data_IF_988166332665
#
_entry.id   IF_988166332665
#
_cell.length_a   1.000
_cell.length_b   1.000
_cell.length_c   1.000
_cell.angle_alpha   90.00
_cell.angle_beta   90.00
_cell.angle_gamma   90.00
#
_symmetry.space_group_name_H-M   'P 1'
#
loop_
_entity.id
_entity.type
_entity.pdbx_description
1 polymer ?
#
# COMPACT_ATOMS: atom_id res chain seq x y z
N UNK A 1 55.65 5.20 27.94
CA UNK A 1 55.51 5.03 28.72
C UNK A 1 54.34 4.24 29.23
N UNK A 2 54.80 2.78 30.06
CA UNK A 2 54.14 1.46 30.25
C UNK A 2 53.44 0.56 29.28
N UNK A 3 53.85 0.06 28.73
CA UNK A 3 53.02 -1.51 28.05
C UNK A 3 52.70 -1.91 29.31
N UNK A 4 51.70 -2.77 29.04
CA UNK A 4 50.87 -4.26 29.94
C UNK A 4 50.38 -4.77 28.83
N UNK A 5 50.94 -6.32 28.61
CA UNK A 5 50.69 -7.75 28.45
C UNK A 5 49.81 -8.33 29.47
N UNK A 6 49.17 -9.00 28.51
CA UNK A 6 48.93 -10.87 29.58
C UNK A 6 47.87 -10.76 29.67
N UNK A 7 47.51 -12.56 30.15
CA UNK A 7 46.71 -13.18 29.62
C UNK A 7 45.60 -14.32 29.92
N UNK A 8 44.45 -14.84 30.20
CA UNK A 8 44.26 -16.69 29.98
C UNK A 8 42.83 -16.71 29.47
N UNK A 9 42.71 -17.63 28.58
CA UNK A 9 43.02 -19.21 28.64
C UNK A 9 42.22 -19.97 29.71
N UNK A 10 40.91 -20.21 29.86
CA UNK A 10 40.10 -21.22 30.25
C UNK A 10 39.30 -22.08 29.19
N UNK A 11 39.95 -23.31 29.21
CA UNK A 11 39.53 -24.07 28.58
C UNK A 11 38.44 -25.36 29.87
N UNK A 12 37.44 -25.34 28.84
CA UNK A 12 36.54 -26.56 29.92
C UNK A 12 35.19 -26.95 28.75
N UNK A 13 35.63 -28.50 29.12
CA UNK A 13 34.69 -29.43 28.09
C UNK A 13 33.87 -29.88 29.37
N UNK A 14 32.39 -30.00 28.66
CA UNK A 14 31.56 -30.97 29.10
C UNK A 14 30.83 -31.10 28.15
N UNK A 15 30.68 -32.39 27.53
CA UNK A 15 29.99 -33.23 27.26
C UNK A 15 28.85 -33.41 28.21
N UNK A 16 27.25 -33.66 27.67
CA UNK A 16 26.34 -34.23 28.12
C UNK A 16 25.16 -34.78 27.09
N UNK A 17 25.46 -36.12 27.32
CA UNK A 17 24.58 -36.77 26.05
C UNK A 17 23.49 -37.15 26.64
N UNK A 18 22.11 -37.10 26.63
CA UNK A 18 20.81 -37.33 26.99
C UNK A 18 20.29 -38.76 25.51
N UNK A 19 20.09 -39.59 26.39
CA UNK A 19 19.80 -41.39 25.92
C UNK A 19 17.99 -40.81 25.86
N UNK A 20 17.84 -42.18 24.39
CA UNK A 20 16.49 -41.98 24.24
C UNK A 20 15.51 -42.31 24.81
N UNK A 21 14.04 -42.08 24.65
CA UNK A 21 12.64 -42.65 25.30
C UNK A 21 12.34 -44.10 24.64
N UNK A 22 11.75 -44.88 25.93
CA UNK A 22 11.23 -46.45 25.41
C UNK A 22 9.99 -46.42 24.73
N UNK A 23 9.87 -47.35 23.34
CA UNK A 23 8.72 -47.97 22.97
C UNK A 23 7.94 -48.43 23.94
N UNK A 24 6.77 -48.13 24.22
CA UNK A 24 5.61 -49.14 24.57
C UNK A 24 4.50 -49.39 24.12
N UNK A 25 4.39 -50.96 23.35
CA UNK A 25 3.16 -51.67 22.93
C UNK A 25 2.55 -52.21 23.21
N UNK A 26 1.52 -51.98 23.58
CA UNK A 26 0.17 -52.84 24.10
C UNK A 26 -1.26 -52.52 23.31
N UNK A 27 -1.45 -53.65 23.02
CA UNK A 27 -2.83 -53.92 21.76
C UNK A 27 -3.87 -53.90 22.79
N UNK A 28 -5.03 -54.12 21.77
CA UNK A 28 -6.73 -54.13 21.99
C UNK A 28 -7.52 -53.65 22.77
N UNK A 29 -8.50 -52.50 22.24
CA UNK A 29 -10.11 -53.41 22.21
C UNK A 29 -10.63 -52.60 21.35
N UNK A 30 -11.52 -53.80 20.82
CA UNK A 30 -13.03 -53.32 19.83
C UNK A 30 -13.82 -52.27 20.30
N UNK A 31 -14.24 -51.30 20.10
CA UNK A 31 -15.79 -50.90 20.50
C UNK A 31 -16.23 -49.95 19.45
N UNK A 32 -17.32 -50.91 18.78
CA UNK A 32 -18.48 -50.20 17.84
C UNK A 32 -18.96 -49.00 18.24
N UNK A 33 -18.48 -48.04 18.16
CA UNK A 33 -19.74 -47.05 18.00
C UNK A 33 -20.16 -46.31 17.25
N UNK A 34 -21.22 -46.91 16.24
CA UNK A 34 -21.72 -45.69 15.10
C UNK A 34 -22.69 -44.37 16.18
N UNK A 35 -22.43 -43.36 15.58
CA UNK A 35 -23.09 -42.03 15.96
C UNK A 35 -22.42 -40.53 14.76
N UNK A 36 -23.57 -40.74 14.01
CA UNK A 36 -24.21 -38.97 13.69
C UNK A 36 -22.88 -38.46 12.91
N UNK A 37 -23.15 -38.43 11.30
CA UNK A 37 -22.65 -37.17 11.15
C UNK A 37 -23.68 -36.01 10.96
N UNK A 38 -23.44 -34.87 12.00
CA UNK A 38 -23.89 -33.40 12.25
C UNK A 38 -23.12 -32.51 11.59
N UNK A 39 -23.64 -32.49 10.26
CA UNK A 39 -23.85 -31.07 9.29
C UNK A 39 -24.20 -29.71 9.83
N UNK A 40 -22.98 -29.40 10.28
CA UNK A 40 -22.71 -28.36 10.76
C UNK A 40 -23.07 -26.84 10.16
N UNK A 41 -24.53 -26.91 9.72
CA UNK A 41 -24.60 -25.70 9.08
C UNK A 41 -23.76 -24.57 9.70
N UNK A 42 -22.75 -23.75 8.97
CA UNK A 42 -22.60 -22.55 9.33
C UNK A 42 -23.65 -21.80 9.16
N UNK A 43 -24.50 -20.92 10.55
CA UNK A 43 -25.30 -19.86 10.37
C UNK A 43 -24.53 -18.63 9.83
N UNK A 44 -24.50 -17.84 8.97
CA UNK A 44 -24.28 -16.83 8.89
C UNK A 44 -25.29 -15.64 9.28
N UNK A 45 -24.74 -15.01 10.85
CA UNK A 45 -25.72 -14.59 11.55
C UNK A 45 -25.60 -13.00 10.72
N UNK A 46 -26.71 -12.96 10.26
CA UNK A 46 -26.82 -11.03 10.16
C UNK A 46 -27.05 -10.44 11.30
N UNK A 47 -25.89 -9.82 11.89
CA UNK A 47 -26.48 -8.97 12.93
C UNK A 47 -26.77 -7.55 12.84
N UNK A 48 -27.95 -7.57 13.83
CA UNK A 48 -28.57 -5.87 13.49
C UNK A 48 -27.53 -4.78 14.02
N UNK A 49 -27.26 -3.99 12.91
CA UNK A 49 -26.38 -3.02 13.34
C UNK A 49 -26.76 -2.19 14.82
N UNK A 50 -25.78 -2.13 16.12
CA UNK A 50 -26.09 -1.54 16.91
C UNK A 50 -25.93 0.30 16.60
N UNK A 51 -26.89 0.94 16.37
CA UNK A 51 -27.32 2.44 16.21
C UNK A 51 -26.85 3.12 16.95
N UNK A 52 -25.39 3.49 16.64
CA UNK A 52 -25.00 4.66 17.67
C UNK A 52 -24.71 5.63 16.48
N UNK A 53 -25.46 6.82 17.07
CA UNK A 53 -25.34 8.12 16.32
C UNK A 53 -23.89 8.79 17.03
N UNK A 54 -23.43 8.45 15.64
CA UNK A 54 -21.85 8.80 16.09
C UNK A 54 -21.74 10.76 15.33
N UNK A 55 -21.41 11.46 15.82
CA UNK A 55 -21.87 13.05 15.52
C UNK A 55 -19.91 13.70 14.75
N UNK A 56 -19.51 12.71 14.45
CA UNK A 56 -17.97 12.48 14.14
C UNK A 56 -18.45 12.92 12.63
N UNK A 57 -19.06 12.64 11.95
CA UNK A 57 -19.51 11.60 10.29
C UNK A 57 -19.98 13.37 9.38
N UNK A 58 -19.63 14.26 8.18
CA UNK A 58 -20.83 15.46 8.46
C UNK A 58 -21.81 14.95 7.15
N UNK A 59 -22.00 16.00 6.93
CA UNK A 59 -23.56 15.55 5.59
C UNK A 59 -22.80 14.97 4.46
N UNK A 60 -23.01 13.91 4.03
CA UNK A 60 -22.81 13.11 2.91
C UNK A 60 -22.12 11.89 3.40
N UNK A 61 -21.63 11.88 4.86
CA UNK A 61 -20.85 10.82 5.29
C UNK A 61 -21.63 9.81 6.19
N UNK A 62 -21.42 8.64 5.99
CA UNK A 62 -21.78 7.24 6.61
C UNK A 62 -20.91 6.59 7.18
N UNK A 63 -20.82 6.56 8.94
CA UNK A 63 -20.58 5.78 9.70
C UNK A 63 -20.98 4.56 10.44
N UNK A 64 -20.36 3.45 9.86
CA UNK A 64 -21.01 2.11 10.75
C UNK A 64 -19.79 1.01 11.53
N UNK A 65 -19.97 1.40 13.18
CA UNK A 65 -19.90 1.00 13.69
C UNK A 65 -19.55 -0.50 14.01
N UNK A 66 -18.64 -1.56 13.59
CA UNK A 66 -18.71 -3.07 13.56
C UNK A 66 -18.28 -3.35 14.82
N UNK A 67 -18.13 -3.04 15.65
CA UNK A 67 -17.16 -2.97 16.91
C UNK A 67 -16.71 -2.24 17.99
N UNK A 68 -17.02 -2.08 19.43
CA UNK A 68 -16.46 -1.33 20.28
C UNK A 68 -16.69 -1.76 21.45
N UNK A 69 -15.30 -1.92 22.11
CA UNK A 69 -15.13 -2.49 23.79
C UNK A 69 -15.88 -1.78 24.79
N UNK A 70 -15.90 -2.05 25.76
CA UNK A 70 -16.69 -1.49 26.95
C UNK A 70 -15.53 -0.86 28.29
N UNK A 71 -14.86 -1.83 27.87
CA UNK A 71 -13.05 -1.22 28.61
C UNK A 71 -11.93 -0.25 28.33
N UNK A 72 -12.20 0.31 26.89
CA UNK A 72 -10.99 0.40 26.05
C UNK A 72 -11.40 1.50 25.36
N UNK A 73 -10.90 2.13 24.38
CA UNK A 73 -10.97 2.91 23.36
C UNK A 73 -10.77 1.82 22.09
N UNK A 74 -11.01 0.60 21.88
CA UNK A 74 -10.77 -0.15 20.53
C UNK A 74 -12.14 -0.11 20.17
N UNK A 75 -12.03 0.12 18.89
CA UNK A 75 -13.29 0.21 18.36
C UNK A 75 -12.75 -0.08 16.90
N UNK A 76 -13.57 -1.18 16.06
CA UNK A 76 -13.87 -1.20 15.04
C UNK A 76 -14.93 -0.80 13.93
N UNK A 77 -14.92 0.69 13.41
CA UNK A 77 -15.55 1.36 12.46
C UNK A 77 -15.05 1.50 11.23
N UNK A 78 -16.48 1.85 10.20
CA UNK A 78 -15.97 2.34 8.72
C UNK A 78 -16.54 3.11 8.57
N UNK A 79 -15.89 4.21 8.01
CA UNK A 79 -16.71 5.49 7.30
C UNK A 79 -16.77 5.38 5.85
N UNK A 80 -18.25 5.98 5.12
CA UNK A 80 -17.76 6.13 3.84
C UNK A 80 -18.42 7.53 3.48
N UNK A 81 -17.43 8.64 2.83
CA UNK A 81 -17.60 9.91 2.44
C UNK A 81 -17.85 10.28 0.90
N UNK A 82 -18.87 10.52 0.56
CA UNK A 82 -19.33 10.94 -0.76
C UNK A 82 -18.43 11.97 -1.25
N UNK A 83 -17.31 11.93 -2.01
CA UNK A 83 -16.92 12.58 -2.49
C UNK A 83 -17.64 13.38 -3.74
N UNK A 84 -17.77 15.05 -3.70
CA UNK A 84 -18.60 15.69 -4.69
C UNK A 84 -20.32 15.34 -4.84
N UNK A 85 -20.74 16.03 -5.10
CA UNK A 85 -22.44 16.35 -5.24
C UNK A 85 -22.87 15.27 -6.62
N UNK A 86 -22.02 14.70 -7.04
CA UNK A 86 -23.08 13.93 -8.24
C UNK A 86 -22.97 12.67 -8.58
N UNK A 87 -24.47 11.94 -8.39
CA UNK A 87 -24.58 10.58 -8.83
C UNK A 87 -24.93 9.67 -7.40
N UNK A 88 -25.70 9.74 -7.32
CA UNK A 88 -26.87 8.33 -6.23
C UNK A 88 -26.03 7.21 -6.37
N UNK A 89 -25.89 6.50 -7.38
CA UNK A 89 -25.38 5.55 -7.87
C UNK A 89 -23.99 5.03 -8.13
N UNK A 90 -23.08 5.85 -7.37
CA UNK A 90 -21.55 5.38 -7.21
C UNK A 90 -21.70 4.35 -6.24
N UNK A 91 -20.81 3.72 -5.83
CA UNK A 91 -20.27 2.45 -4.60
C UNK A 91 -19.46 3.06 -4.17
N UNK A 92 -20.15 3.84 -2.82
CA UNK A 92 -19.45 4.21 -1.72
C UNK A 92 -18.08 3.54 -1.71
N UNK A 93 -16.87 4.31 -1.40
CA UNK A 93 -15.52 3.91 -1.11
C UNK A 93 -15.88 3.62 0.49
N UNK A 94 -15.43 2.77 1.71
CA UNK A 94 -15.45 2.58 2.92
C UNK A 94 -13.66 3.05 3.07
N UNK A 95 -13.71 3.39 4.31
CA UNK A 95 -11.89 3.85 5.35
C UNK A 95 -12.34 2.75 6.67
N UNK A 96 -11.82 1.93 7.02
CA UNK A 96 -11.81 1.90 8.12
C UNK A 96 -10.93 3.06 9.08
N UNK A 97 -11.58 3.53 10.55
CA UNK A 97 -10.52 4.24 11.60
C UNK A 97 -9.02 4.34 11.52
N UNK A 98 -8.35 3.03 11.37
CA UNK A 98 -6.99 2.85 11.69
C UNK A 98 -6.43 3.31 10.28
N UNK A 99 -6.82 3.41 9.45
CA UNK A 99 -5.98 3.76 7.86
C UNK A 99 -5.45 5.64 7.69
N UNK A 100 -5.20 5.88 9.11
CA UNK A 100 -4.17 7.03 9.23
C UNK A 100 -2.66 6.76 8.46
N UNK A 101 -2.39 7.40 7.97
CA UNK A 101 -1.35 8.22 7.32
C UNK A 101 -0.13 9.51 7.64
N UNK A 102 1.56 8.88 7.14
CA UNK A 102 2.11 9.91 7.63
C UNK A 102 2.92 9.76 5.80
N UNK A 103 2.98 10.74 5.08
CA UNK A 103 3.97 10.90 4.01
C UNK A 103 4.66 11.97 4.44
N UNK A 104 5.32 11.86 2.79
CA UNK A 104 6.42 13.31 3.08
C UNK A 104 6.76 13.99 1.50
N UNK A 105 6.72 15.21 1.63
CA UNK A 105 6.82 16.46 0.52
C UNK A 105 8.16 17.04 0.39
N UNK A 106 9.06 16.27 0.26
CA UNK A 106 10.51 17.30 0.19
C UNK A 106 11.04 17.60 1.93
N UNK A 107 10.59 18.56 2.37
CA UNK A 107 10.83 18.87 4.27
C UNK A 107 9.62 18.50 4.92
N UNK A 108 8.32 18.89 4.02
CA UNK A 108 7.14 18.67 4.79
C UNK A 108 6.17 17.46 5.12
N UNK A 109 5.70 17.52 5.76
CA UNK A 109 5.40 16.34 6.25
C UNK A 109 3.68 16.27 6.13
N UNK A 110 2.86 15.39 5.58
CA UNK A 110 1.38 15.49 5.34
C UNK A 110 0.92 13.89 6.13
N UNK A 111 -0.16 14.89 6.83
CA UNK A 111 -0.69 13.44 7.92
C UNK A 111 -1.91 12.95 7.24
N UNK A 112 -2.91 12.14 7.06
CA UNK A 112 -3.92 11.66 6.32
C UNK A 112 -4.89 11.09 7.58
N UNK A 113 -5.91 11.98 7.77
CA UNK A 113 -6.66 11.39 9.14
C UNK A 113 -7.35 9.77 8.77
N UNK A 114 -8.03 9.20 9.83
CA UNK A 114 -9.19 8.57 9.44
C UNK A 114 -10.61 8.81 8.71
N UNK A 115 -10.62 10.08 8.04
CA UNK A 115 -11.43 10.50 7.70
C UNK A 115 -11.42 10.56 5.71
N UNK A 116 -9.92 10.79 5.87
CA UNK A 116 -8.83 11.32 4.59
C UNK A 116 -8.49 12.63 4.45
N UNK A 117 -8.81 13.63 5.73
CA UNK A 117 -8.50 14.96 5.71
C UNK A 117 -6.74 15.04 5.90
N UNK A 118 -6.18 15.80 5.54
CA UNK A 118 -5.14 16.20 4.96
C UNK A 118 -4.62 17.09 5.67
N UNK A 119 -2.92 16.76 6.62
CA UNK A 119 -2.85 17.91 7.49
C UNK A 119 -1.50 17.97 6.76
N UNK A 120 -1.35 19.43 6.74
CA UNK A 120 0.05 19.72 6.17
C UNK A 120 1.11 20.20 7.19
N UNK A 121 2.50 19.82 7.30
CA UNK A 121 3.20 20.28 8.40
C UNK A 121 4.56 20.74 8.03
N UNK A 122 5.35 21.76 7.75
CA UNK A 122 5.97 22.17 7.71
C UNK A 122 7.53 22.24 8.33
N UNK A 123 8.66 21.41 7.94
CA UNK A 123 9.51 21.26 9.08
C UNK A 123 10.53 23.02 9.75
N UNK A 124 10.40 22.83 10.83
CA UNK A 124 11.28 24.17 11.34
C UNK A 124 12.59 23.46 11.75
N UNK A 125 13.50 25.10 11.67
CA UNK A 125 14.98 24.24 11.80
C UNK A 125 15.42 24.33 13.45
N UNK A 126 13.99 24.05 14.25
CA UNK A 126 14.45 23.43 15.48
C UNK A 126 14.02 21.72 15.63
N UNK A 127 13.75 21.26 14.22
CA UNK A 127 13.36 20.09 14.17
C UNK A 127 11.89 19.48 14.54
N UNK A 128 11.02 20.54 14.87
CA UNK A 128 10.01 20.42 15.22
C UNK A 128 8.93 20.98 13.62
N UNK A 129 7.66 20.46 13.83
CA UNK A 129 6.97 20.49 12.58
C UNK A 129 5.53 21.68 12.64
N UNK A 130 4.95 22.55 12.15
CA UNK A 130 4.58 23.54 12.35
C UNK A 130 2.98 23.21 11.40
N UNK A 131 1.87 23.18 11.85
CA UNK A 131 0.39 22.41 10.96
C UNK A 131 0.42 23.68 10.04
N UNK A 132 0.26 24.32 8.88
CA UNK A 132 -0.55 24.55 7.91
C UNK A 132 -2.12 24.90 8.73
N UNK A 133 -2.94 23.94 9.34
CA UNK A 133 -4.06 24.78 9.64
C UNK A 133 -3.94 24.11 10.93
N UNK A 134 -4.96 25.39 12.28
CA UNK A 134 -4.97 24.96 12.97
C UNK A 134 -5.73 23.69 13.39
N UNK A 135 -6.71 23.12 12.75
CA UNK A 135 -7.25 21.65 13.13
C UNK A 135 -6.54 20.53 12.51
N UNK A 136 -4.94 20.65 12.20
CA UNK A 136 -4.39 19.34 11.62
C UNK A 136 -3.56 19.49 13.25
N UNK A 137 -3.73 19.81 13.74
CA UNK A 137 -3.26 19.44 15.48
C UNK A 137 -1.15 19.82 15.57
N UNK A 138 -0.25 19.06 16.23
CA UNK A 138 0.91 19.57 16.43
C UNK A 138 1.51 17.97 15.89
N UNK A 139 2.80 18.59 14.74
CA UNK A 139 3.79 17.55 14.34
C UNK A 139 4.96 17.24 15.22
N UNK A 140 5.17 16.13 16.42
CA UNK A 140 6.83 16.73 16.40
C UNK A 140 7.99 14.55 15.90
N UNK A 141 9.13 15.20 15.45
CA UNK A 141 10.10 14.32 15.21
C UNK A 141 11.12 13.35 16.55
N UNK A 142 10.27 12.59 17.56
CA UNK A 142 11.16 12.30 18.11
C UNK A 142 11.89 11.29 18.04
N UNK A 143 13.34 11.31 18.52
CA UNK A 143 14.16 10.42 18.05
C UNK A 143 14.21 10.07 16.51
N UNK A 144 13.71 8.80 16.41
CA UNK A 144 13.53 8.11 14.93
C UNK A 144 11.52 7.77 14.23
N UNK A 145 10.63 8.60 14.97
CA UNK A 145 9.48 8.04 15.15
C UNK A 145 9.13 9.39 15.42
N UNK A 146 7.71 9.86 14.45
CA UNK A 146 6.80 11.18 14.22
C UNK A 146 5.82 10.77 15.52
N UNK A 147 5.42 11.98 16.23
CA UNK A 147 4.14 12.23 17.21
C UNK A 147 3.17 12.91 16.87
N UNK A 148 1.96 12.60 16.10
CA UNK A 148 1.00 13.81 15.97
C UNK A 148 -0.33 13.71 16.79
N UNK A 149 -0.65 14.72 17.50
CA UNK A 149 -1.39 15.18 17.99
C UNK A 149 -2.14 15.60 17.69
N UNK A 150 -3.59 14.91 17.69
CA UNK A 150 -4.76 15.99 16.59
C UNK A 150 -5.85 16.97 17.61
N UNK A 151 -6.59 17.31 16.74
CA UNK A 151 -7.27 18.29 17.64
C UNK A 151 -8.27 17.93 18.71
N UNK A 152 -8.27 16.43 18.94
CA UNK A 152 -9.13 15.77 19.87
C UNK A 152 -7.93 15.42 20.97
N UNK A 153 -6.48 15.65 20.93
CA UNK A 153 -5.65 15.11 21.56
C UNK A 153 -5.61 13.85 22.08
N UNK A 154 -5.57 13.15 20.81
CA UNK A 154 -4.87 12.09 20.61
C UNK A 154 -3.44 11.82 19.84
N UNK A 155 -3.10 11.31 20.39
CA UNK A 155 -1.62 10.73 19.62
C UNK A 155 -1.07 9.77 19.10
N UNK A 156 -0.73 9.98 18.10
CA UNK A 156 -0.33 8.81 17.05
C UNK A 156 0.99 8.81 16.87
N UNK A 157 1.67 7.68 16.96
CA UNK A 157 3.22 7.06 17.01
C UNK A 157 3.22 6.50 15.58
N UNK A 158 4.38 7.42 14.82
CA UNK A 158 4.36 6.39 13.04
C UNK A 158 5.77 6.54 13.63
N UNK A 159 6.29 4.94 12.84
CA UNK A 159 7.53 4.24 12.64
C UNK A 159 6.93 4.36 11.13
N UNK A 160 7.84 5.29 10.22
CA UNK A 160 7.51 5.52 8.82
C UNK A 160 6.66 6.05 8.60
N UNK A 161 5.09 5.60 7.34
CA UNK A 161 4.56 5.71 7.18
C UNK A 161 3.18 5.43 7.91
N UNK A 162 3.23 4.41 8.53
CA UNK A 162 2.20 4.00 9.39
C UNK A 162 2.38 3.95 11.01
N UNK A 163 1.13 4.12 11.62
CA UNK A 163 1.04 4.58 12.97
C UNK A 163 1.03 3.16 13.96
N UNK A 164 1.78 2.79 14.52
CA UNK A 164 2.34 1.82 15.63
C UNK A 164 1.69 1.94 16.76
N UNK A 165 1.43 3.52 17.04
CA UNK A 165 0.39 3.14 18.33
C UNK A 165 -0.50 4.51 18.54
N UNK A 166 -1.90 4.25 18.91
CA UNK A 166 -2.41 5.35 19.20
C UNK A 166 -3.15 5.28 20.77
N UNK A 167 -2.47 6.83 21.62
CA UNK A 167 -3.23 7.07 22.93
C UNK A 167 -4.09 8.37 22.67
N UNK A 168 -5.13 7.76 23.18
CA UNK A 168 -6.16 8.72 23.43
C UNK A 168 -6.06 9.60 24.39
N UNK A 169 -7.08 10.76 24.64
CA UNK A 169 -6.56 11.87 25.38
C UNK A 169 -7.04 11.28 27.06
N UNK A 170 -7.43 10.57 27.14
CA UNK A 170 -7.07 9.44 28.92
C UNK A 170 -6.14 9.23 29.14
N UNK A 171 -5.37 8.57 28.16
CA UNK A 171 -3.73 7.78 28.46
C UNK A 171 -4.23 6.34 28.04
N UNK A 172 -5.45 5.68 27.75
CA UNK A 172 -5.22 4.40 26.97
C UNK A 172 -4.70 4.31 25.68
N UNK A 173 -3.94 2.73 25.77
CA UNK A 173 -3.34 2.88 24.45
C UNK A 173 -4.20 2.08 23.38
N UNK A 174 -3.76 1.98 22.13
CA UNK A 174 -3.68 0.92 21.01
C UNK A 174 -2.13 0.78 20.09
N UNK A 175 -2.36 -0.72 20.22
CA UNK A 175 -0.81 -1.33 19.25
C UNK A 175 -1.51 -1.70 18.06
N UNK A 176 -0.79 -1.20 16.92
CA UNK A 176 -0.95 -1.83 15.84
C UNK A 176 0.14 -2.62 15.03
N UNK A 177 -0.32 -3.74 14.84
CA UNK A 177 0.92 -4.98 14.12
C UNK A 177 0.93 -4.67 12.37
N UNK A 178 1.88 -4.44 11.93
CA UNK A 178 1.35 -4.63 10.29
C UNK A 178 2.26 -5.86 10.05
N UNK A 179 1.99 -6.51 8.82
CA UNK A 179 2.61 -7.44 8.16
C UNK A 179 2.93 -6.95 6.59
N UNK A 180 3.89 -7.15 5.89
CA UNK A 180 3.67 -6.93 4.66
C UNK A 180 3.61 -4.84 4.26
N UNK A 181 3.50 -4.61 4.91
CA UNK A 181 3.12 -2.92 5.49
C UNK A 181 1.69 -2.83 4.45
N UNK A 182 0.65 -3.61 5.51
CA UNK A 182 -0.51 -4.03 6.03
C UNK A 182 -1.14 -4.25 7.04
N UNK A 183 -2.14 -3.60 7.91
CA UNK A 183 -2.51 -3.49 8.98
C UNK A 183 -3.16 -4.92 9.20
N UNK A 184 -2.23 -5.80 10.03
CA UNK A 184 -2.68 -7.07 10.23
C UNK A 184 -3.70 -7.37 11.67
N UNK A 185 -2.82 -6.23 12.85
CA UNK A 185 -3.84 -6.28 14.14
C UNK A 185 -4.11 -5.04 15.08
N UNK A 186 -4.75 -5.23 15.69
CA UNK A 186 -5.50 -3.95 16.50
C UNK A 186 -5.32 -4.48 17.82
N UNK A 187 -4.82 -4.09 19.06
CA UNK A 187 -4.64 -4.33 20.40
C UNK A 187 -4.80 -3.38 21.63
N UNK A 188 -5.51 -3.47 22.52
CA UNK A 188 -5.41 -2.53 23.40
C UNK A 188 -4.48 -3.11 24.75
N UNK A 189 -5.06 -2.18 25.72
CA UNK A 189 -3.97 -2.79 26.90
C UNK A 189 -4.82 -3.71 28.04
N UNK A 190 -5.98 -3.89 27.84
CA UNK A 190 -6.50 -4.83 28.40
C UNK A 190 -6.42 -6.60 27.37
N UNK A 191 -5.77 -6.35 26.00
CA UNK A 191 -5.54 -7.41 25.47
C UNK A 191 -6.84 -8.04 24.95
N UNK A 192 -7.87 -6.95 24.42
CA UNK A 192 -8.99 -7.67 23.59
C UNK A 192 -8.09 -7.43 21.50
N UNK A 193 -8.72 -7.89 20.99
CA UNK A 193 -7.13 -7.77 19.63
C UNK A 193 -8.24 -8.30 18.61
N UNK A 194 -8.27 -7.05 17.49
CA UNK A 194 -9.10 -7.11 16.34
C UNK A 194 -7.71 -7.53 15.47
N UNK A 195 -8.14 -9.03 14.82
CA UNK A 195 -7.31 -9.22 13.75
C UNK A 195 -7.99 -9.29 12.26
N UNK A 196 -7.36 -8.52 11.37
CA UNK A 196 -7.38 -8.35 10.04
C UNK A 196 -7.05 -9.38 8.97
N UNK A 197 -7.45 -10.32 8.90
CA UNK A 197 -6.70 -11.36 7.44
C UNK A 197 -7.18 -10.77 6.05
N UNK A 198 -6.12 -9.98 5.50
CA UNK A 198 -6.13 -10.19 3.76
C UNK A 198 -5.71 -11.36 2.91
N UNK A 199 -7.11 -12.00 2.35
CA UNK A 199 -7.51 -12.90 1.46
C UNK A 199 -6.83 -12.56 0.26
N UNK A 200 -6.58 -13.49 -0.65
CA UNK A 200 -6.45 -13.49 -2.23
C UNK A 200 -7.77 -13.44 -2.54
N UNK A 201 -7.43 -12.36 -4.11
CA UNK A 201 -8.57 -11.33 -4.84
C UNK A 201 -8.70 -10.53 -3.83
N UNK A 202 -7.89 -9.67 -2.87
CA UNK A 202 -8.44 -8.50 -2.52
C UNK A 202 -9.69 -8.33 -1.59
N UNK A 203 -9.85 -8.93 -0.54
CA UNK A 203 -10.58 -9.69 0.51
C UNK A 203 -10.07 -9.42 1.47
N UNK A 204 -10.52 -8.31 2.77
CA UNK A 204 -10.23 -8.57 3.99
C UNK A 204 -11.17 -9.22 5.03
N UNK A 205 -10.87 -10.61 5.91
CA UNK A 205 -11.68 -10.74 7.04
C UNK A 205 -11.25 -10.16 8.09
N UNK A 206 -12.42 -9.45 8.53
CA UNK A 206 -11.67 -8.67 9.97
C UNK A 206 -12.45 -9.86 11.11
N UNK A 207 -11.52 -10.22 12.01
CA UNK A 207 -11.92 -10.87 13.55
C UNK A 207 -11.75 -9.89 14.57
N UNK A 208 -13.19 -10.28 15.03
CA UNK A 208 -13.16 -9.09 16.76
C UNK A 208 -12.74 -9.57 17.75
N UNK A 209 -12.74 -9.05 18.66
CA UNK A 209 -12.80 -9.71 19.74
C UNK A 209 -13.21 -10.68 20.28
N UNK A 210 -14.76 -10.66 20.37
CA UNK A 210 -16.12 -11.12 20.54
C UNK A 210 -16.37 -12.52 19.60
N UNK A 211 -15.32 -13.13 18.82
CA UNK A 211 -14.83 -13.79 17.93
C UNK A 211 -15.76 -13.54 16.53
N UNK A 212 -16.70 -13.01 16.28
CA UNK A 212 -17.72 -12.47 14.94
C UNK A 212 -16.66 -12.20 14.26
N UNK A 213 -16.73 -12.29 12.78
CA UNK A 213 -15.84 -12.71 11.42
C UNK A 213 -16.93 -11.70 10.55
N UNK A 214 -16.49 -10.76 10.50
CA UNK A 214 -16.82 -9.87 9.11
C UNK A 214 -15.73 -10.20 7.97
N UNK A 215 -16.35 -10.42 6.40
CA UNK A 215 -15.41 -9.99 5.47
C UNK A 215 -15.98 -8.82 4.28
N UNK A 216 -14.84 -8.17 4.09
CA UNK A 216 -15.03 -7.47 3.22
C UNK A 216 -14.57 -7.45 1.85
N UNK A 217 -14.93 -7.14 1.04
CA UNK A 217 -14.44 -6.80 -0.12
C UNK A 217 -13.13 -5.94 0.22
N UNK A 218 -11.62 -5.87 -0.22
CA UNK A 218 -10.93 -4.44 0.17
C UNK A 218 -11.38 -3.56 -0.90
N UNK A 219 -12.35 -3.45 -1.79
CA UNK A 219 -12.84 -2.08 -2.42
C UNK A 219 -13.77 -1.66 -1.49
N UNK A 220 -14.17 -2.40 -0.09
CA UNK A 220 -14.49 -1.28 0.89
C UNK A 220 -13.38 -0.36 1.63
N UNK A 221 -12.52 -1.18 1.73
CA UNK A 221 -11.30 -0.20 2.35
C UNK A 221 -10.15 0.44 1.00
N UNK A 222 -10.76 0.16 0.14
CA UNK A 222 -9.44 1.58 -1.01
C UNK A 222 -10.18 2.06 -1.76
N UNK A 223 -9.82 3.41 -1.61
CA UNK A 223 -10.29 4.43 -2.65
C UNK A 223 -10.93 4.13 -4.09
N UNK A 224 -12.60 4.91 -4.35
CA UNK A 224 -13.22 3.92 -5.51
C UNK A 224 -11.67 4.02 -6.70
N UNK A 225 -11.98 2.90 -7.59
CA UNK A 225 -11.61 3.37 -8.71
C UNK A 225 -12.51 4.28 -9.38
N UNK A 226 -11.78 5.01 -10.49
CA UNK A 226 -12.56 6.14 -11.28
C UNK A 226 -13.31 4.70 -12.03
N UNK A 227 -14.80 4.86 -11.91
CA UNK A 227 -15.46 3.83 -12.66
C UNK A 227 -15.21 4.37 -14.54
N UNK A 228 -14.67 3.62 -15.36
CA UNK A 228 -14.53 4.30 -16.92
C UNK A 228 -16.10 4.80 -17.34
N UNK A 229 -16.69 5.24 -16.75
CA UNK A 229 -17.48 5.98 -17.67
C UNK A 229 -18.09 7.30 -16.07
N UNK A 230 -16.96 7.54 -15.50
CA UNK A 230 -16.91 9.16 -14.44
C UNK A 230 -15.97 9.99 -15.37
N UNK A 231 -16.40 11.01 -15.12
CA UNK A 231 -15.87 12.31 -15.68
C UNK A 231 -14.30 12.18 -15.79
N UNK A 232 -13.71 12.08 -16.72
CA UNK A 232 -12.31 12.12 -16.95
C UNK A 232 -11.56 12.99 -15.80
N UNK A 233 -11.10 12.07 -14.82
CA UNK A 233 -9.91 12.82 -13.53
C UNK A 233 -9.24 14.09 -14.27
N UNK A 234 -10.29 15.37 -13.20
CA UNK A 234 -9.93 16.49 -13.60
C UNK A 234 -8.16 16.72 -13.16
N UNK A 235 -7.68 17.05 -14.63
CA UNK A 235 -6.21 17.24 -14.69
C UNK A 235 -6.33 18.88 -13.96
N UNK A 236 -4.62 19.10 -14.08
CA UNK A 236 -4.23 20.29 -13.94
C UNK A 236 -4.10 20.95 -15.00
N UNK A 237 -3.92 22.24 -15.29
CA UNK A 237 -4.27 23.11 -16.73
C UNK A 237 -2.32 23.42 -16.30
N UNK A 238 -1.88 22.53 -17.14
CA UNK A 238 -0.09 22.67 -16.90
C UNK A 238 0.27 24.26 -17.96
N UNK A 239 -0.61 24.44 -18.41
CA UNK A 239 -0.28 25.61 -19.74
C UNK A 239 -0.48 27.17 -18.54
N UNK A 240 -1.31 26.94 -17.85
CA UNK A 240 -1.65 28.38 -16.48
C UNK A 240 -0.71 27.85 -15.33
N UNK A 241 -0.08 26.56 -15.25
CA UNK A 241 0.27 26.35 -14.05
C UNK A 241 1.51 25.33 -14.05
N UNK A 242 2.59 26.16 -15.10
CA UNK A 242 3.86 25.48 -15.14
C UNK A 242 4.50 24.79 -13.72
N UNK A 243 5.24 23.51 -14.31
CA UNK A 243 5.94 22.91 -13.09
C UNK A 243 7.20 23.70 -13.46
N UNK A 244 8.21 24.44 -11.86
CA UNK A 244 8.98 25.11 -11.95
C UNK A 244 10.07 23.76 -12.10
N UNK A 245 10.78 24.22 -13.63
CA UNK A 245 12.35 23.74 -13.58
C UNK A 245 12.24 22.23 -14.28
N UNK A 246 10.76 21.71 -14.80
CA UNK A 246 10.56 20.74 -15.16
C UNK A 246 11.07 20.56 -16.70
N UNK A 247 10.60 21.34 -17.38
CA UNK A 247 11.03 21.98 -18.67
C UNK A 247 12.83 21.41 -18.96
N UNK A 248 13.15 21.11 -17.95
CA UNK A 248 14.89 21.32 -18.08
C UNK A 248 15.50 20.26 -17.84
N UNK A 249 14.50 19.50 -17.29
CA UNK A 249 14.94 17.97 -17.11
C UNK A 249 15.77 17.65 -18.18
N UNK A 250 17.08 16.67 -17.74
CA UNK A 250 17.76 16.29 -19.01
C UNK A 250 17.09 14.95 -19.40
N UNK A 251 17.12 14.64 -20.63
CA UNK A 251 16.19 13.09 -20.93
C UNK A 251 17.57 12.51 -21.48
N UNK A 252 17.98 11.27 -20.93
CA UNK A 252 18.82 10.39 -21.87
C UNK A 252 17.79 9.27 -22.74
N UNK A 253 18.49 7.94 -23.33
CA UNK A 253 18.03 6.87 -23.91
C UNK A 253 17.29 6.40 -22.50
N UNK A 254 15.69 5.77 -23.30
CA UNK A 254 14.27 5.36 -22.27
C UNK A 254 14.70 6.27 -21.51
N UNK A 255 14.54 7.64 -21.62
CA UNK A 255 13.78 8.53 -20.10
C UNK A 255 12.93 9.61 -21.02
N UNK A 256 11.98 9.72 -20.34
CA UNK A 256 11.57 10.84 -21.51
C UNK A 256 10.33 11.44 -19.96
N UNK A 257 10.07 13.01 -20.64
CA UNK A 257 8.77 13.14 -19.14
C UNK A 257 7.50 13.67 -19.76
N UNK A 258 7.20 13.31 -18.56
CA UNK A 258 5.37 14.20 -18.74
C UNK A 258 4.88 14.48 -17.77
N UNK A 259 4.20 15.79 -17.60
CA UNK A 259 3.76 16.66 -17.10
C UNK A 259 2.77 16.23 -16.75
N UNK A 260 2.21 14.66 -15.85
CA UNK A 260 1.47 14.40 -15.28
C UNK A 260 0.82 14.96 -14.09
N UNK A 261 0.02 15.71 -14.17
CA UNK A 261 -0.77 16.54 -12.33
C UNK A 261 -1.96 16.31 -12.12
N UNK A 262 -2.35 16.16 -11.01
CA UNK A 262 -3.93 16.20 -10.87
C UNK A 262 -4.72 17.46 -10.57
N UNK A 263 -5.80 17.67 -10.53
CA UNK A 263 -6.05 18.93 -10.07
C UNK A 263 -6.20 19.95 -9.92
N UNK A 264 -5.29 19.33 -8.44
CA UNK A 264 -4.09 20.22 -7.60
C UNK A 264 -2.96 21.08 -7.91
N UNK A 265 -2.56 20.28 -9.31
CA UNK A 265 -1.61 21.14 -9.62
C UNK A 265 -0.36 20.63 -9.19
N UNK A 266 -0.75 19.51 -8.30
CA UNK A 266 0.48 19.09 -6.98
C UNK A 266 0.84 17.93 -8.03
N UNK A 267 2.07 17.05 -7.24
CA UNK A 267 2.56 15.97 -8.12
C UNK A 267 1.54 14.85 -7.15
N UNK A 268 1.00 13.60 -8.00
CA UNK A 268 0.76 12.31 -7.89
C UNK A 268 1.61 11.51 -6.42
N UNK A 269 1.97 11.68 -6.58
CA UNK A 269 3.44 11.49 -5.34
C UNK A 269 3.28 12.28 -3.92
N UNK A 270 2.80 13.34 -4.15
CA UNK A 270 2.37 14.07 -3.21
C UNK A 270 1.19 14.14 -2.68
N UNK A 271 -0.64 13.99 -3.40
CA UNK A 271 -1.52 14.32 -3.28
C UNK A 271 -1.79 12.77 -2.86
N UNK A 272 -1.15 11.34 -3.69
CA UNK A 272 -1.64 10.41 -3.09
C UNK A 272 -0.89 9.63 -2.98
N UNK A 273 -1.12 8.16 -2.18
CA UNK A 273 -0.42 7.44 -0.97
C UNK A 273 -0.90 5.91 -1.60
N UNK A 274 0.19 5.02 -1.12
CA UNK A 274 -0.09 3.09 -1.08
C UNK A 274 -0.59 3.13 -2.86
N UNK A 275 -2.17 2.28 -2.47
CA UNK A 275 -2.59 1.85 -4.19
C UNK A 275 -3.05 2.74 -4.81
N UNK A 276 -3.41 3.71 -4.10
CA UNK A 276 -4.26 4.82 -4.82
C UNK A 276 -3.39 5.17 -5.77
N UNK A 277 -2.09 5.53 -5.26
CA UNK A 277 -1.19 6.60 -5.97
C UNK A 277 -1.07 6.08 -7.40
N UNK A 278 -0.48 4.87 -7.43
CA UNK A 278 -0.50 4.08 -8.85
C UNK A 278 -1.98 4.24 -9.84
N UNK A 279 -3.38 3.97 -9.10
CA UNK A 279 -4.40 4.05 -9.81
C UNK A 279 -4.81 5.29 -10.37
N UNK A 280 -4.65 6.87 -9.46
CA UNK A 280 -4.55 7.63 -9.72
C UNK A 280 -3.51 8.34 -11.18
N UNK A 281 -2.18 7.55 -10.53
CA UNK A 281 -1.02 7.76 -11.88
C UNK A 281 -1.64 7.28 -13.03
N UNK A 282 -2.10 6.32 -13.54
CA UNK A 282 -2.69 5.50 -14.11
C UNK A 282 -3.51 5.63 -15.17
N UNK A 283 -4.74 6.44 -13.88
CA UNK A 283 -6.04 7.13 -14.62
C UNK A 283 -5.59 8.49 -15.54
N UNK A 284 -4.86 9.49 -15.01
CA UNK A 284 -4.16 10.65 -15.00
C UNK A 284 -3.19 10.42 -16.62
N UNK A 285 -2.44 9.43 -16.58
CA UNK A 285 -1.20 9.37 -17.50
C UNK A 285 -2.34 8.80 -18.60
N UNK A 286 -3.17 8.45 -18.76
CA UNK A 286 -4.10 7.20 -20.08
C UNK A 286 -4.65 8.50 -20.72
N UNK A 287 -4.73 9.94 -20.15
CA UNK A 287 -5.01 11.34 -20.78
C UNK A 287 -3.97 11.53 -21.61
N UNK A 288 -2.59 11.59 -21.70
CA UNK A 288 -1.47 12.34 -21.99
C UNK A 288 -0.92 11.60 -23.24
N UNK A 289 -0.36 11.93 -24.04
CA UNK A 289 0.55 11.23 -24.52
C UNK A 289 1.79 11.05 -24.12
N UNK A 290 2.37 9.64 -24.37
CA UNK A 290 2.31 8.72 -25.57
C UNK A 290 0.67 7.88 -24.93
N UNK A 291 0.73 7.67 -24.06
CA UNK A 291 -0.66 6.72 -23.66
C UNK A 291 -2.01 7.31 -23.92
N UNK A 292 -2.65 8.14 -24.02
CA UNK A 292 -3.27 8.65 -24.82
C UNK A 292 -3.70 7.64 -26.32
N UNK A 293 -3.07 7.77 -26.99
CA UNK A 293 -3.19 6.75 -28.32
C UNK A 293 -3.16 5.20 -27.86
N UNK A 294 -2.44 4.80 -26.98
CA UNK A 294 -2.52 3.32 -26.54
C UNK A 294 -3.91 3.17 -26.14
N UNK A 295 -4.28 1.69 -26.10
CA UNK A 295 -5.71 0.62 -25.65
C UNK A 295 -5.34 0.25 -23.88
N UNK A 296 -6.04 1.22 -22.82
CA UNK A 296 -5.51 0.52 -21.74
C UNK A 296 -6.13 -1.01 -21.30
N UNK A 297 -5.80 -1.89 -20.78
CA UNK A 297 -6.43 -3.09 -20.25
C UNK A 297 -7.34 -2.88 -19.64
N UNK A 298 -8.38 -3.78 -18.70
CA UNK A 298 -8.93 -3.62 -17.99
C UNK A 298 -7.96 -3.54 -16.56
N UNK A 299 -8.80 -3.41 -15.63
CA UNK A 299 -7.91 -3.06 -14.29
C UNK A 299 -7.57 -4.57 -13.50
N UNK A 300 -8.51 -5.65 -14.08
CA UNK A 300 -8.08 -6.98 -13.46
C UNK A 300 -7.20 -7.60 -14.30
N UNK A 301 -6.93 -7.24 -15.16
CA UNK A 301 -5.54 -7.41 -16.44
C UNK A 301 -4.32 -7.51 -15.58
N UNK A 302 -4.19 -9.02 -16.01
CA UNK A 302 -2.36 -9.14 -15.27
C UNK A 302 -1.53 -8.37 -16.00
N UNK A 303 -0.78 -7.66 -14.85
CA UNK A 303 0.26 -6.65 -14.97
C UNK A 303 0.61 -5.55 -16.57
N UNK A 304 -0.26 -6.11 -18.06
CA UNK A 304 -0.15 -5.12 -18.80
C UNK A 304 -0.98 -4.39 -18.53
N UNK A 305 -0.53 -2.96 -18.53
CA UNK A 305 -1.66 -1.83 -18.20
C UNK A 305 -1.67 -1.24 -19.55
N UNK A 306 -1.23 -0.95 -20.36
CA UNK A 306 -1.55 -0.32 -21.99
C UNK A 306 -1.34 -1.30 -23.13
N UNK A 307 -1.56 -0.79 -24.28
CA UNK A 307 -1.62 -1.82 -25.45
C UNK A 307 -1.05 -0.98 -26.82
N UNK A 308 0.27 -1.26 -27.32
CA UNK A 308 0.82 0.76 -28.33
C UNK A 308 0.84 -0.79 -29.27
N UNK A 309 0.10 -1.15 -30.54
CA UNK A 309 0.43 -1.94 -31.45
C UNK A 309 0.48 -3.68 -31.14
N UNK A 310 2.54 -3.64 -31.09
CA UNK A 310 3.19 -5.10 -30.89
C UNK A 310 3.69 -4.38 -29.87
N UNK A 311 3.59 -3.03 -29.06
CA UNK A 311 4.22 -3.28 -27.49
C UNK A 311 3.58 -3.09 -26.48
N UNK A 312 4.02 -4.01 -25.49
CA UNK A 312 2.93 -4.36 -24.31
C UNK A 312 3.88 -3.16 -23.05
N UNK A 313 2.83 -2.36 -22.62
CA UNK A 313 3.35 -1.65 -21.77
C UNK A 313 2.94 -2.16 -20.20
N UNK A 314 3.78 -1.70 -19.44
CA UNK A 314 3.83 -1.69 -17.82
C UNK A 314 4.19 -0.68 -17.11
N UNK A 315 2.82 -0.15 -16.29
CA UNK A 315 3.70 0.71 -15.40
C UNK A 315 3.54 0.39 -14.09
N UNK A 316 4.77 1.19 -13.39
CA UNK A 316 5.19 0.70 -12.29
C UNK A 316 5.28 2.44 -11.89
N UNK A 317 5.14 3.08 -10.71
CA UNK A 317 5.13 4.11 -10.15
C UNK A 317 6.30 3.72 -8.89
N UNK A 318 7.34 4.44 -8.53
CA UNK A 318 8.19 4.45 -7.17
C UNK A 318 8.53 5.80 -6.47
N UNK A 319 8.40 5.44 -4.93
CA UNK A 319 9.30 6.92 -4.58
C UNK A 319 10.00 6.52 -4.04
N UNK A 320 11.06 7.58 -4.76
CA UNK A 320 12.31 7.18 -4.38
C UNK A 320 13.14 7.92 -3.81
N UNK A 321 12.14 8.84 -2.60
CA UNK A 321 12.40 9.41 -1.66
C UNK A 321 12.02 8.56 0.10
N UNK A 322 11.39 7.11 -0.54
CA UNK A 322 11.04 5.74 0.28
C UNK A 322 12.29 6.00 1.27
N UNK A 323 12.73 6.04 2.48
CA UNK A 323 13.97 5.02 3.26
C UNK A 323 13.87 3.62 2.86
N UNK A 324 12.71 3.10 2.02
CA UNK A 324 13.26 1.44 1.84
C UNK A 324 14.18 1.26 0.22
N UNK A 325 13.97 2.78 -0.40
CA UNK A 325 15.35 2.62 -1.41
C UNK A 325 16.34 3.42 -1.16
N UNK A 326 16.36 4.32 0.05
CA UNK A 326 17.74 4.32 0.89
C UNK A 326 18.54 3.93 1.61
N UNK A 327 18.34 2.57 2.16
CA UNK A 327 18.55 1.96 3.33
C UNK A 327 20.01 2.04 2.71
N UNK A 328 20.98 2.19 4.00
CA UNK A 328 22.32 1.82 3.75
C UNK A 328 22.96 0.64 4.06
N UNK A 329 21.72 -0.51 4.41
CA UNK A 329 22.00 -1.84 4.63
C UNK A 329 21.50 -2.74 3.08
N UNK A 330 20.46 -2.01 2.48
CA UNK A 330 20.32 -2.41 1.14
C UNK A 330 20.07 -1.52 -0.34
N UNK A 331 21.48 -0.76 -0.25
CA UNK A 331 22.36 -0.33 -1.58
C UNK A 331 21.68 -0.49 -3.09
N UNK A 332 21.04 -2.07 -2.76
CA UNK A 332 20.64 -2.06 -4.35
C UNK A 332 19.03 -2.45 -4.54
N UNK A 333 18.75 -1.98 -3.50
CA UNK A 333 16.48 -2.11 -3.22
C UNK A 333 15.93 -1.81 -4.47
N UNK A 334 16.44 -0.87 -4.73
CA UNK A 334 15.57 -0.08 -6.44
C UNK A 334 16.00 -1.15 -7.41
N UNK A 335 17.44 -1.77 -8.03
CA UNK A 335 17.74 -2.57 -8.61
C UNK A 335 17.02 -3.99 -8.47
N UNK A 336 16.96 -4.67 -7.36
CA UNK A 336 16.67 -5.46 -6.62
C UNK A 336 14.87 -5.46 -7.15
N UNK A 337 14.27 -4.47 -6.85
CA UNK A 337 13.27 -4.12 -7.06
C UNK A 337 12.45 -4.34 -8.44
N UNK A 338 13.41 -3.58 -8.96
CA UNK A 338 12.82 -3.62 -11.12
C UNK A 338 13.21 -4.65 -11.38
N UNK A 339 13.77 -5.92 -10.51
CA UNK A 339 14.23 -7.66 -11.00
C UNK A 339 12.82 -8.22 -10.59
N UNK A 340 12.47 -7.80 -9.54
CA UNK A 340 11.43 -8.60 -9.16
C UNK A 340 10.07 -7.97 -10.07
N UNK A 341 9.66 -7.18 -10.20
CA UNK A 341 8.63 -6.23 -11.04
C UNK A 341 8.63 -7.45 -12.45
N UNK A 342 9.96 -7.14 -13.03
CA UNK A 342 10.21 -8.36 -14.44
C UNK A 342 9.94 -9.46 -14.29
N UNK A 343 10.43 -10.29 -12.87
CA UNK A 343 10.25 -11.59 -12.95
C UNK A 343 8.65 -11.69 -12.70
N UNK A 344 7.66 -11.02 -12.24
CA UNK A 344 6.50 -10.69 -12.21
C UNK A 344 6.23 -10.87 -13.48
N UNK A 345 6.50 -9.72 -14.33
CA UNK A 345 5.76 -10.24 -15.57
C UNK A 345 5.86 -11.34 -16.52
N UNK A 346 7.03 -11.90 -15.98
CA UNK A 346 7.65 -13.08 -16.94
C UNK A 346 6.78 -14.36 -16.60
N UNK A 347 7.10 -14.61 -15.66
CA UNK A 347 6.46 -15.82 -14.72
C UNK A 347 4.42 -15.24 -14.64
N UNK A 348 4.06 -13.84 -14.67
CA UNK A 348 2.83 -13.70 -14.63
C UNK A 348 1.79 -13.44 -16.07
N UNK A 349 2.69 -13.29 -16.73
CA UNK A 349 2.21 -12.92 -18.31
C UNK A 349 2.96 -13.42 -19.32
N UNK A 350 4.32 -13.39 -19.34
CA UNK A 350 4.64 -13.96 -20.45
C UNK A 350 5.09 -15.49 -20.76
N UNK A 351 4.82 -15.81 -19.49
CA UNK A 351 5.11 -17.45 -19.72
C UNK A 351 3.91 -18.37 -19.55
N UNK A 352 2.68 -17.38 -19.16
CA UNK A 352 1.51 -18.17 -19.44
C UNK A 352 1.17 -17.67 -20.92
N UNK A 353 1.37 -16.57 -21.96
CA UNK A 353 1.00 -15.87 -23.27
C UNK A 353 1.82 -17.18 -23.94
N UNK A 354 2.93 -17.42 -23.86
CA UNK A 354 3.74 -18.35 -24.48
C UNK A 354 3.12 -19.59 -24.48
N UNK A 355 2.81 -20.03 -23.12
CA UNK A 355 2.57 -21.54 -23.21
C UNK A 355 1.20 -21.68 -23.74
N UNK A 356 0.29 -20.73 -23.74
CA UNK A 356 -1.25 -21.13 -23.75
C UNK A 356 -1.94 -20.16 -25.00
N UNK A 357 -1.19 -19.81 -25.41
CA UNK A 357 -0.93 -18.76 -26.97
C UNK A 357 -1.75 -17.35 -27.00
N UNK A 358 -2.04 -16.81 -25.32
CA UNK A 358 -3.17 -15.67 -25.21
C UNK A 358 -3.19 -15.54 -23.38
N UNK A 359 -3.68 -14.63 -23.34
CA UNK A 359 -4.21 -13.75 -21.88
C UNK A 359 -5.29 -13.35 -21.78
N UNK A 360 -6.42 -13.80 -20.53
CA UNK A 360 -7.08 -12.85 -21.16
C UNK A 360 -8.41 -12.76 -19.34
N UNK A 361 -8.29 -11.68 -19.53
CA UNK A 361 -9.36 -11.31 -18.15
C UNK A 361 -10.63 -10.25 -18.49
N UNK A 362 -11.54 -10.56 -17.59
CA UNK A 362 -13.09 -10.23 -17.52
C UNK A 362 -13.55 -9.51 -16.07
N UNK A 363 -13.64 -8.13 -16.28
CA UNK A 363 -14.40 -7.40 -15.33
C UNK A 363 -15.40 -6.72 -15.93
N UNK A 364 -17.00 -7.10 -15.13
CA UNK A 364 -18.08 -5.91 -15.37
C UNK A 364 -18.19 -6.50 -16.73
N UNK A 365 -18.37 -7.38 -17.04
CA UNK A 365 -18.52 -7.15 -19.10
C UNK A 365 -17.64 -6.67 -19.76
N UNK A 366 -16.41 -6.89 -19.56
CA UNK A 366 -15.20 -5.95 -20.31
C UNK A 366 -14.65 -7.17 -20.26
N UNK A 367 -14.01 -7.14 -21.37
CA UNK A 367 -13.26 -8.06 -21.42
C UNK A 367 -11.66 -7.67 -21.90
N UNK A 368 -10.02 -7.73 -21.79
CA UNK A 368 -9.39 -7.64 -22.12
C UNK A 368 -8.53 -9.36 -22.44
N UNK A 369 -8.13 -9.27 -23.63
CA UNK A 369 -7.59 -10.52 -24.11
C UNK A 369 -6.57 -10.13 -24.79
N UNK A 370 -5.27 -10.86 -24.80
CA UNK A 370 -3.85 -10.20 -25.08
C UNK A 370 -3.53 -11.78 -26.29
N UNK A 371 -3.16 -11.92 -27.53
CA UNK A 371 -3.07 -13.04 -28.06
C UNK A 371 -1.07 -13.19 -28.59
N UNK A 372 -0.72 -14.07 -28.13
CA UNK A 372 0.43 -14.21 -28.63
C UNK A 372 1.21 -13.26 -30.29
N UNK A 373 1.61 -12.88 -30.57
CA UNK A 373 2.08 -12.34 -32.18
C UNK A 373 3.84 -12.68 -32.33
N UNK A 374 3.96 -12.52 -33.23
CA UNK A 374 5.33 -12.45 -34.02
C UNK A 374 5.98 -11.00 -33.77
N UNK A 375 7.24 -10.88 -33.24
CA UNK A 375 7.69 -9.49 -32.77
C UNK A 375 7.11 -8.41 -31.76
N UNK A 376 6.31 -9.37 -30.83
CA UNK A 376 5.68 -8.66 -29.88
C UNK A 376 6.96 -8.39 -28.63
N UNK A 377 6.60 -6.75 -28.28
CA UNK A 377 7.48 -6.75 -27.03
C UNK A 377 6.71 -6.26 -25.90
N UNK A 378 7.72 -6.37 -24.52
CA UNK A 378 7.37 -5.81 -23.69
C UNK A 378 8.43 -4.62 -22.92
N UNK A 379 7.60 -3.21 -22.50
CA UNK A 379 8.36 -2.66 -21.93
C UNK A 379 7.50 -2.17 -20.77
N UNK A 380 8.54 -1.96 -19.41
CA UNK A 380 8.46 -1.60 -17.98
C UNK A 380 8.74 -0.37 -18.09
N UNK A 381 7.59 0.81 -17.99
CA UNK A 381 7.67 2.21 -17.24
C UNK A 381 7.74 2.63 -16.17
N UNK A 382 8.49 3.00 -15.67
CA UNK A 382 9.35 3.25 -14.52
C UNK A 382 8.81 4.76 -13.99
N UNK A 383 7.53 5.16 -13.57
CA UNK A 383 7.36 6.25 -13.07
C UNK A 383 7.71 6.56 -11.83
N UNK A 384 8.51 7.98 -11.75
CA UNK A 384 8.92 9.07 -10.79
C UNK A 384 8.75 10.39 -10.93
N UNK A 385 9.33 10.81 -9.81
CA UNK A 385 8.75 11.87 -9.47
C UNK A 385 10.03 12.81 -9.90
N UNK A 386 10.04 13.85 -10.37
CA UNK A 386 11.57 15.05 -10.68
C UNK A 386 12.12 15.10 -9.31
N UNK A 387 13.38 14.74 -9.51
CA UNK A 387 13.55 15.55 -8.72
C UNK A 387 14.24 14.37 -7.45
N UNK A 388 13.66 13.56 -7.39
CA UNK A 388 13.57 12.31 -6.44
C UNK A 388 15.11 10.98 -6.54
N UNK A 389 15.57 11.05 -7.73
CA UNK A 389 16.28 10.26 -7.99
C UNK A 389 18.06 10.58 -7.79
N UNK A 390 18.47 9.98 -6.80
CA UNK A 390 19.87 10.11 -6.83
C UNK A 390 20.63 9.55 -7.72
N UNK A 391 22.29 10.15 -7.82
CA UNK A 391 23.34 9.31 -8.35
C UNK A 391 23.00 7.91 -8.42
N UNK A 392 22.70 7.38 -7.15
CA UNK A 392 23.12 5.76 -6.94
C UNK A 392 21.69 5.14 -7.35
N UNK A 393 20.73 5.98 -7.62
CA UNK A 393 19.20 5.53 -8.08
C UNK A 393 19.41 5.36 -9.95
N UNK A 394 19.70 6.33 -10.01
CA UNK A 394 20.20 6.70 -11.85
C UNK A 394 21.14 4.99 -11.87
N UNK A 395 22.20 5.01 -11.28
CA UNK A 395 23.31 3.49 -11.68
C UNK A 395 22.62 2.37 -11.71
N UNK A 396 20.91 2.31 -10.38
CA UNK A 396 20.59 0.83 -9.90
C UNK A 396 19.56 1.20 -11.53
N UNK A 397 18.93 1.95 -12.35
CA UNK A 397 18.26 2.03 -13.34
C UNK A 397 18.96 1.10 -14.27
N UNK A 398 20.18 1.92 -14.54
CA UNK A 398 21.12 1.76 -15.81
C UNK A 398 21.12 0.09 -15.86
N UNK A 399 21.56 -0.03 -14.37
CA UNK A 399 22.35 -1.47 -14.26
C UNK A 399 20.89 -2.24 -14.85
N UNK A 400 19.96 -2.00 -14.19
CA UNK A 400 18.29 -2.77 -14.36
C UNK A 400 18.04 -2.80 -16.47
N UNK A 401 18.38 -1.58 -16.41
CA UNK A 401 17.90 -1.83 -17.93
C UNK A 401 18.55 -2.93 -18.57
N UNK A 402 19.62 -2.74 -18.58
CA UNK A 402 20.56 -4.13 -19.21
C UNK A 402 20.19 -5.45 -18.92
N UNK A 403 20.24 -5.84 -17.47
CA UNK A 403 19.96 -6.77 -16.90
C UNK A 403 17.96 -7.52 -17.44
N UNK A 404 16.68 -6.55 -17.13
CA UNK A 404 15.37 -6.73 -17.55
C UNK A 404 15.66 -7.02 -19.34
N UNK A 405 16.52 -6.52 -19.87
CA UNK A 405 16.50 -6.53 -21.65
C UNK A 405 17.37 -8.31 -21.86
N UNK A 406 18.58 -8.19 -21.38
CA UNK A 406 19.02 -9.78 -21.43
C UNK A 406 18.13 -10.74 -21.03
N UNK A 407 17.73 -10.54 -19.81
CA UNK A 407 16.85 -11.78 -18.93
C UNK A 407 15.79 -12.33 -19.50
N UNK A 408 14.92 -11.25 -19.49
CA UNK A 408 13.46 -11.12 -19.62
C UNK A 408 13.26 -10.59 -21.17
N UNK A 409 14.10 -9.84 -21.65
CA UNK A 409 12.96 -9.46 -23.18
C UNK A 409 12.69 -8.10 -22.76
N UNK A 410 12.59 -7.65 -21.87
CA UNK A 410 12.04 -6.41 -21.31
C UNK A 410 12.65 -5.39 -21.15
N UNK A 411 11.86 -4.10 -22.06
CA UNK A 411 12.50 -3.09 -21.92
C UNK A 411 12.15 -1.73 -20.81
N UNK A 412 13.06 -1.59 -20.05
CA UNK A 412 12.95 -0.51 -19.10
C UNK A 412 13.00 0.81 -19.50
N UNK A 413 12.11 1.62 -19.30
CA UNK A 413 11.72 3.43 -19.75
C UNK A 413 11.31 3.58 -18.30
N UNK A 414 11.83 5.03 -18.36
CA UNK A 414 11.77 5.80 -16.87
C UNK A 414 10.91 7.30 -17.77
N UNK A 415 9.89 7.35 -16.91
CA UNK A 415 8.66 8.32 -16.92
C UNK A 415 9.16 8.94 -15.99
N UNK A 416 9.43 10.24 -15.83
CA UNK A 416 9.46 11.48 -14.82
C UNK A 416 8.38 12.53 -14.80
N UNK A 417 7.54 12.30 -13.86
CA UNK A 417 6.62 13.36 -13.73
C UNK A 417 6.93 14.24 -12.64
N UNK A 418 6.25 15.27 -12.74
CA UNK A 418 6.59 16.62 -11.50
C UNK A 418 6.39 16.34 -10.33
#
# INVERSE_FOLDING_TARGET
MKTRDNPSDIDDKRRQRVAPYPVVTSLRACACLCLLAAGHSTSTAQATPIAAMSTACGTGCRQVIDYRSLHSPLVFSRVSTRSGAADDNLPRSWRHRYEVRLTREGTDRIVFDQLGNRYRFSARPDGSYRSQNRAGGTLELLQDHYHWTDGQRRTYEFRGSYPTRITDADGQSLSLEYRHGRLQSISDDFNEKIVLDHLPGNSTRVILPDGRRFEYPDQACQPRPIAAGDDPPESCDTARHPANGFDRVQTGPGVFLLDARPASCQSYFVEYYGTERGTRIEAGIALLPPYSSMTATIRSFPIIDFIDGSELVVVRSRDLASSSFNDPASPQALYQRLLRDARQVHSGFLEPLATDGFVSASELGRVTRITHAAGQSVSLHLLIRHGMASTGHWQQIVQARTELAERYGIRLQVVIIP
#
